data_IF_673180017224
#
_entry.id   IF_673180017224
#
_cell.length_a   1.000
_cell.length_b   1.000
_cell.length_c   1.000
_cell.angle_alpha   90.00
_cell.angle_beta   90.00
_cell.angle_gamma   90.00
#
_symmetry.space_group_name_H-M   'P 1'
#
loop_
_entity.id
_entity.type
_entity.pdbx_description
1 polymer ?
#
# COMPACT_ATOMS: atom_id res chain seq x y z
N UNK A 1 15.24 -10.81 7.63
CA UNK A 1 16.47 -10.10 7.50
C UNK A 1 17.79 -10.23 6.76
N UNK A 2 18.49 -10.28 5.88
CA UNK A 2 18.93 -10.39 5.05
C UNK A 2 20.78 -9.93 6.19
N UNK A 3 21.44 -11.10 6.37
CA UNK A 3 22.79 -10.26 7.16
C UNK A 3 24.02 -10.47 5.60
N UNK A 4 24.87 -9.05 5.80
CA UNK A 4 25.78 -8.92 4.88
C UNK A 4 27.62 -9.46 5.40
N UNK A 5 28.14 -10.45 5.37
CA UNK A 5 28.98 -10.87 6.39
C UNK A 5 30.31 -10.20 5.41
N UNK A 6 31.77 -10.26 6.17
CA UNK A 6 32.74 -9.56 5.66
C UNK A 6 33.37 -10.46 4.83
N UNK A 7 33.61 -10.26 3.48
CA UNK A 7 34.50 -10.96 2.45
C UNK A 7 35.78 -10.61 2.76
N UNK A 8 36.27 -10.15 3.97
CA UNK A 8 38.34 -9.63 4.15
C UNK A 8 38.70 -8.92 2.75
N UNK A 9 39.22 -9.83 1.85
CA UNK A 9 39.92 -9.23 1.02
C UNK A 9 39.18 -8.77 -0.41
N UNK A 10 38.09 -9.70 -0.35
CA UNK A 10 37.10 -8.78 -1.61
C UNK A 10 36.19 -7.65 -1.46
N UNK A 11 36.26 -7.53 0.09
CA UNK A 11 35.12 -6.31 0.45
C UNK A 11 34.93 -5.06 -0.10
N UNK A 12 35.96 -4.74 -0.12
CA UNK A 12 36.59 -3.51 -1.23
C UNK A 12 35.95 -3.44 -2.32
N UNK A 13 35.39 -4.28 -2.90
CA UNK A 13 34.53 -4.35 -4.68
C UNK A 13 33.59 -3.90 -3.99
N UNK A 14 32.57 -4.63 -2.97
CA UNK A 14 31.70 -4.37 -2.77
C UNK A 14 31.43 -3.27 -1.75
N UNK A 15 31.89 -2.48 -2.00
CA UNK A 15 31.07 -0.94 -1.28
C UNK A 15 30.17 -0.60 -2.40
N UNK A 16 28.80 0.01 -2.00
CA UNK A 16 28.04 0.40 -2.56
C UNK A 16 27.73 1.18 -4.00
N UNK A 17 28.89 2.05 -3.46
CA UNK A 17 29.39 3.36 -4.63
C UNK A 17 30.33 2.64 -5.84
N UNK A 18 30.81 1.38 -5.80
CA UNK A 18 31.31 0.96 -6.54
C UNK A 18 30.17 -0.27 -7.40
N UNK A 19 29.16 -0.49 -6.93
CA UNK A 19 27.69 -1.69 -7.47
C UNK A 19 26.88 0.08 -7.76
N UNK A 20 27.10 0.79 -8.28
CA UNK A 20 26.51 2.25 -9.12
C UNK A 20 25.67 2.26 -7.49
N UNK A 21 25.88 1.90 -6.16
CA UNK A 21 24.16 2.43 -5.39
C UNK A 21 24.61 3.92 -4.85
N UNK A 22 23.97 4.90 -5.36
CA UNK A 22 24.40 6.31 -4.97
C UNK A 22 23.44 6.66 -3.89
N UNK A 23 22.17 5.81 -3.36
CA UNK A 23 21.66 6.21 -2.47
C UNK A 23 22.15 5.74 -1.10
N UNK A 24 21.40 6.22 0.16
CA UNK A 24 22.04 6.03 1.20
C UNK A 24 21.62 4.16 1.52
N UNK A 25 22.86 3.80 1.56
CA UNK A 25 22.72 2.18 1.82
C UNK A 25 22.47 1.36 2.99
N UNK A 26 21.93 0.17 3.14
CA UNK A 26 21.25 -0.55 3.92
C UNK A 26 22.67 -0.78 4.68
N UNK A 27 22.41 -0.10 6.27
CA UNK A 27 23.95 0.09 6.96
C UNK A 27 23.50 -1.78 7.38
N UNK A 28 25.18 -2.79 6.90
CA UNK A 28 25.18 -4.06 7.92
C UNK A 28 25.35 -4.33 9.25
N UNK A 29 24.31 -5.18 9.76
CA UNK A 29 24.47 -5.43 11.36
C UNK A 29 26.45 -5.81 11.78
N UNK A 30 26.78 -4.82 12.04
CA UNK A 30 28.00 -4.65 12.11
C UNK A 30 28.50 -5.58 13.63
N UNK A 31 27.79 -5.33 14.68
CA UNK A 31 28.03 -5.50 15.77
C UNK A 31 28.99 -7.01 15.79
N UNK A 32 28.50 -7.80 15.36
CA UNK A 32 29.31 -9.76 15.58
C UNK A 32 30.68 -9.54 14.76
N UNK A 33 30.91 -8.52 14.36
CA UNK A 33 32.55 -8.70 13.86
C UNK A 33 33.65 -7.76 15.13
N UNK A 34 34.69 -8.16 15.05
CA UNK A 34 35.73 -7.04 15.50
C UNK A 34 36.31 -6.11 15.24
N UNK A 35 35.63 -4.68 16.11
CA UNK A 35 36.08 -3.03 15.83
C UNK A 35 34.80 -3.05 14.86
N UNK A 36 33.68 -3.58 14.80
CA UNK A 36 32.39 -3.07 14.56
C UNK A 36 32.08 -2.34 13.26
N UNK A 37 33.24 -3.07 12.00
CA UNK A 37 32.95 -2.55 10.86
C UNK A 37 32.73 -3.97 9.39
N UNK A 38 32.83 -3.26 8.50
CA UNK A 38 32.47 -4.64 7.62
C UNK A 38 33.87 -5.07 7.08
N UNK A 39 35.16 -4.50 7.40
CA UNK A 39 36.49 -5.16 7.52
C UNK A 39 36.94 -5.62 8.61
N UNK A 40 36.09 -5.97 9.69
CA UNK A 40 36.38 -7.17 10.50
C UNK A 40 36.12 -8.23 10.75
N UNK A 41 36.84 -8.85 10.95
CA UNK A 41 36.57 -10.47 11.43
C UNK A 41 35.40 -10.78 11.96
N UNK A 42 34.85 -11.94 12.05
CA UNK A 42 33.75 -12.53 12.85
C UNK A 42 34.39 -13.06 14.11
N UNK A 43 32.93 -12.52 15.10
CA UNK A 43 33.61 -13.25 16.80
C UNK A 43 33.16 -14.79 16.77
N UNK A 44 34.20 -15.71 17.66
CA UNK A 44 33.65 -17.36 17.49
C UNK A 44 32.86 -17.67 18.25
N UNK A 45 32.04 -18.61 17.91
CA UNK A 45 30.97 -19.34 18.69
C UNK A 45 31.44 -20.60 18.97
N UNK A 46 31.30 -20.80 20.56
CA UNK A 46 31.84 -21.94 21.39
C UNK A 46 30.52 -22.92 21.65
N UNK A 47 29.34 -22.51 21.97
CA UNK A 47 28.25 -22.73 22.29
C UNK A 47 27.00 -23.81 21.00
N UNK A 48 26.72 -25.04 21.52
CA UNK A 48 25.42 -25.87 20.47
C UNK A 48 24.35 -24.56 20.25
N UNK A 49 23.92 -25.45 18.76
CA UNK A 49 22.72 -24.51 18.66
C UNK A 49 21.57 -24.94 19.21
N UNK A 50 20.69 -24.88 19.80
CA UNK A 50 19.21 -25.38 20.15
C UNK A 50 18.10 -24.60 19.83
N UNK A 51 17.17 -25.62 19.12
CA UNK A 51 15.97 -25.08 18.48
C UNK A 51 14.91 -24.37 19.33
N UNK A 52 15.07 -22.79 18.37
CA UNK A 52 13.65 -22.07 19.13
C UNK A 52 12.71 -22.19 18.60
N UNK A 53 12.22 -23.11 17.49
CA UNK A 53 10.88 -22.78 16.80
C UNK A 53 10.00 -24.69 17.19
N UNK A 54 9.39 -24.97 17.02
CA UNK A 54 8.71 -26.15 16.81
C UNK A 54 9.11 -26.64 15.17
N UNK A 55 8.09 -28.17 15.04
CA UNK A 55 8.53 -28.83 13.62
C UNK A 55 7.73 -27.77 12.57
N UNK A 56 6.69 -27.02 12.97
CA UNK A 56 5.58 -26.15 12.60
C UNK A 56 6.11 -25.21 11.88
N UNK A 57 7.20 -24.60 12.62
CA UNK A 57 7.64 -23.34 12.30
C UNK A 57 7.48 -21.97 13.28
N UNK A 58 6.57 -22.58 14.45
CA UNK A 58 6.25 -21.16 15.68
C UNK A 58 7.36 -21.03 16.41
N UNK A 59 7.11 -20.27 17.03
CA UNK A 59 8.51 -19.80 18.05
C UNK A 59 8.16 -20.49 19.11
N UNK A 60 8.83 -21.18 20.01
CA UNK A 60 8.79 -21.61 21.15
C UNK A 60 8.08 -20.81 22.37
N UNK A 61 7.35 -20.64 23.03
CA UNK A 61 6.30 -19.70 23.69
C UNK A 61 7.73 -19.16 24.93
N UNK A 62 8.96 -19.68 25.25
CA UNK A 62 9.67 -19.07 25.98
C UNK A 62 10.52 -18.08 25.12
N UNK A 63 10.43 -18.03 24.18
CA UNK A 63 11.48 -17.32 22.92
C UNK A 63 10.51 -15.79 22.35
N UNK A 64 11.67 -14.29 23.19
CA UNK A 64 10.82 -13.41 22.89
C UNK A 64 10.77 -13.10 21.50
N UNK A 65 9.76 -12.75 21.15
CA UNK A 65 9.40 -12.10 19.55
C UNK A 65 8.78 -10.48 19.39
N UNK A 66 8.87 -10.56 18.77
CA UNK A 66 8.11 -9.00 17.88
C UNK A 66 6.65 -9.36 17.72
N UNK A 67 5.76 -8.66 18.35
CA UNK A 67 4.31 -8.77 18.46
C UNK A 67 4.08 -8.84 16.90
N UNK A 68 4.58 -7.79 15.68
CA UNK A 68 4.43 -7.87 14.43
C UNK A 68 5.56 -8.13 13.46
N UNK A 69 5.71 -8.22 12.98
CA UNK A 69 7.28 -8.33 12.20
C UNK A 69 6.88 -7.76 10.35
N UNK A 70 5.58 -7.72 10.00
CA UNK A 70 5.26 -7.08 9.38
C UNK A 70 4.73 -5.45 9.10
N UNK A 71 5.18 -4.68 8.12
CA UNK A 71 5.50 -3.42 7.73
C UNK A 71 3.99 -2.60 7.91
N UNK A 72 3.32 -2.60 8.84
CA UNK A 72 2.01 -1.99 8.83
C UNK A 72 1.36 -1.25 7.84
N UNK A 73 2.33 -0.46 7.35
CA UNK A 73 1.70 0.63 6.25
C UNK A 73 2.67 0.21 4.90
N UNK A 74 2.55 0.11 3.63
CA UNK A 74 2.95 0.39 2.56
C UNK A 74 3.73 1.41 2.56
N UNK A 75 4.97 1.07 2.25
CA UNK A 75 6.30 2.46 2.33
C UNK A 75 5.37 3.78 1.95
N UNK A 76 5.54 4.86 2.17
CA UNK A 76 5.15 6.01 1.48
C UNK A 76 5.69 6.21 -0.03
N UNK A 77 6.62 5.49 -0.29
CA UNK A 77 6.87 5.51 -1.91
C UNK A 77 6.66 4.37 -2.48
N UNK A 78 5.37 3.54 -2.24
CA UNK A 78 5.44 2.72 -3.10
C UNK A 78 4.34 3.24 -4.21
N UNK A 79 4.44 2.61 -5.28
CA UNK A 79 4.02 3.42 -7.05
C UNK A 79 2.96 2.79 -6.58
N UNK A 80 1.57 3.43 -7.03
CA UNK A 80 0.13 3.14 -7.03
C UNK A 80 -0.14 2.26 -7.99
N UNK A 81 -0.67 0.77 -7.72
CA UNK A 81 -0.70 -0.19 -9.11
C UNK A 81 -2.38 0.09 -9.77
N UNK A 82 -2.25 -0.71 -11.10
CA UNK A 82 -3.99 -0.36 -11.11
C UNK A 82 -4.66 -1.77 -10.05
N UNK A 83 -5.75 -1.37 -9.72
CA UNK A 83 -6.77 -0.46 -10.12
C UNK A 83 -7.09 1.08 -9.89
N UNK A 84 -5.67 1.51 -8.98
CA UNK A 84 -5.39 2.69 -8.45
C UNK A 84 -5.47 3.82 -9.62
N UNK A 85 -6.70 4.68 -9.27
CA UNK A 85 -6.62 5.77 -9.92
C UNK A 85 -5.42 6.78 -10.15
N UNK A 86 -4.27 7.07 -11.24
CA UNK A 86 -3.51 7.59 -11.40
C UNK A 86 -3.44 8.55 -12.27
N UNK A 87 -2.35 9.72 -12.35
CA UNK A 87 -2.64 10.70 -13.68
C UNK A 87 -1.66 10.35 -14.89
N UNK A 88 -0.86 9.33 -14.62
CA UNK A 88 -0.17 8.50 -15.65
C UNK A 88 -1.00 7.66 -16.90
N UNK A 89 -1.66 7.32 -16.48
CA UNK A 89 -2.94 6.83 -17.35
C UNK A 89 -3.92 7.13 -17.39
N UNK A 90 -4.94 7.20 -18.83
CA UNK A 90 -6.12 7.47 -19.13
C UNK A 90 -7.25 6.49 -17.87
N UNK A 91 -8.36 7.17 -17.33
CA UNK A 91 -9.25 6.34 -16.82
C UNK A 91 -9.94 6.41 -17.58
N UNK A 92 -10.78 5.09 -17.06
CA UNK A 92 -11.95 4.64 -17.68
C UNK A 92 -13.20 5.72 -17.48
N UNK A 93 -14.21 5.58 -17.86
CA UNK A 93 -15.28 6.70 -16.79
C UNK A 93 -16.19 5.74 -16.20
N UNK A 94 -16.47 6.46 -14.85
CA UNK A 94 -17.41 5.62 -14.25
C UNK A 94 -18.79 6.27 -14.43
N UNK A 95 -19.63 4.71 -14.55
CA UNK A 95 -21.23 5.05 -14.67
C UNK A 95 -21.80 5.74 -13.29
N UNK A 96 -22.71 6.48 -13.68
CA UNK A 96 -23.58 7.15 -12.63
C UNK A 96 -25.36 6.49 -13.03
N UNK A 97 -25.79 6.06 -12.05
CA UNK A 97 -26.70 6.06 -12.29
C UNK A 97 -28.37 6.95 -12.76
N UNK A 98 -28.35 7.62 -13.59
CA UNK A 98 -29.57 8.46 -13.70
C UNK A 98 -30.84 8.76 -13.19
N UNK A 99 -31.24 9.47 -12.92
CA UNK A 99 -32.26 10.10 -12.30
C UNK A 99 -33.65 10.10 -13.12
N UNK A 100 -34.67 9.43 -12.68
CA UNK A 100 -35.70 9.14 -13.79
C UNK A 100 -36.74 10.46 -14.28
N UNK A 101 -36.26 11.42 -13.75
CA UNK A 101 -37.30 13.07 -13.94
C UNK A 101 -38.19 13.02 -13.21
N UNK A 102 -38.70 14.16 -13.27
CA UNK A 102 -39.71 14.98 -12.30
C UNK A 102 -40.77 13.78 -12.05
N UNK A 103 -41.38 13.26 -10.84
CA UNK A 103 -42.16 12.48 -10.30
C UNK A 103 -43.71 13.37 -10.50
N UNK A 104 -44.61 12.41 -11.13
CA UNK A 104 -45.72 13.32 -11.79
C UNK A 104 -46.79 12.29 -11.52
N UNK A 105 -47.97 12.72 -11.88
CA UNK A 105 -49.43 11.15 -11.52
C UNK A 105 -49.28 10.75 -13.09
N UNK A 106 -48.41 11.45 -13.97
CA UNK A 106 -48.78 10.57 -15.36
C UNK A 106 -46.86 10.02 -15.72
N UNK A 107 -46.65 10.22 -16.96
CA UNK A 107 -45.34 9.68 -17.31
C UNK A 107 -44.47 10.97 -16.50
N UNK A 108 -42.84 10.36 -15.88
CA UNK A 108 -42.20 11.25 -15.49
C UNK A 108 -41.38 11.70 -16.55
N UNK A 109 -40.56 13.43 -16.59
CA UNK A 109 -40.19 14.08 -17.42
C UNK A 109 -39.15 14.96 -16.61
N UNK A 110 -38.30 15.46 -17.78
CA UNK A 110 -37.34 16.09 -17.62
C UNK A 110 -37.46 17.53 -17.49
N UNK A 111 -38.40 18.09 -18.23
CA UNK A 111 -38.70 19.56 -18.21
C UNK A 111 -39.92 19.86 -17.51
N UNK A 112 -40.04 20.95 -16.89
CA UNK A 112 -40.96 21.72 -16.26
C UNK A 112 -42.09 22.64 -17.25
N UNK A 113 -43.45 22.63 -17.26
CA UNK A 113 -44.09 23.15 -17.90
C UNK A 113 -45.11 24.03 -17.28
N UNK A 114 -45.37 25.12 -17.86
CA UNK A 114 -46.23 26.26 -17.36
C UNK A 114 -47.77 25.66 -17.18
N UNK A 115 -48.02 26.04 -15.86
CA UNK A 115 -49.48 25.73 -15.21
C UNK A 115 -50.44 27.21 -15.97
N UNK A 116 -51.51 26.22 -16.24
CA UNK A 116 -52.97 27.28 -16.69
C UNK A 116 -53.27 28.12 -15.18
N UNK A 117 -53.33 26.96 -14.03
CA UNK A 117 -54.06 27.96 -13.11
C UNK A 117 -52.85 27.18 -11.79
N UNK A 118 -52.22 28.51 -11.85
CA UNK A 118 -51.61 28.94 -10.61
C UNK A 118 -52.06 29.40 -8.89
N UNK A 119 -52.90 28.42 -8.41
CA UNK A 119 -53.08 28.65 -7.21
C UNK A 119 -52.28 28.09 -6.44
N UNK A 120 -51.87 28.33 -5.28
CA UNK A 120 -51.50 27.97 -3.99
C UNK A 120 -52.33 26.60 -3.34
N UNK A 121 -51.40 25.29 -3.83
CA UNK A 121 -52.17 23.89 -3.16
C UNK A 121 -52.06 23.11 -4.55
N UNK A 122 -52.37 23.66 -5.54
CA UNK A 122 -53.64 23.42 -6.36
C UNK A 122 -52.85 22.06 -7.50
N UNK A 123 -52.86 20.47 -7.85
CA UNK A 123 -52.32 19.74 -8.33
C UNK A 123 -52.54 19.22 -9.51
N UNK A 124 -53.72 20.16 -9.92
CA UNK A 124 -54.10 19.94 -11.54
C UNK A 124 -53.02 20.37 -12.48
N UNK A 125 -53.36 19.72 -13.94
CA UNK A 125 -52.08 19.50 -14.85
C UNK A 125 -52.53 19.13 -15.94
N UNK A 126 -52.19 20.04 -17.00
CA UNK A 126 -52.49 19.33 -18.48
C UNK A 126 -52.10 18.64 -19.21
N UNK A 127 -51.87 17.11 -19.30
CA UNK A 127 -50.58 16.13 -19.94
C UNK A 127 -50.84 16.26 -21.20
N UNK A 128 -51.59 17.28 -21.95
CA UNK A 128 -52.35 16.38 -23.67
C UNK A 128 -51.31 16.56 -24.33
N UNK A 129 -49.97 17.81 -23.91
CA UNK A 129 -49.12 18.46 -24.79
C UNK A 129 -47.57 18.23 -23.95
N UNK A 130 -47.09 17.30 -23.52
CA UNK A 130 -46.26 16.81 -22.91
C UNK A 130 -45.15 16.24 -23.60
#
# INVERSE_FOLDING_TARGET
MTSTLPGEQVEHAFNPKRLCNWETPAQPNMGQTFGNSRFGTLKPRSNTTKPIVDEKGYLLPTVPKIKNAFQPCASPSSIPRWPTPNTSYTQAPCATMGYKGIQTDYLPTTTVSSKTADINGTREFNYNFR
#
